data_IF_399100076117
#
_entry.id   IF_399100076117
#
_cell.length_a   1.000
_cell.length_b   1.000
_cell.length_c   1.000
_cell.angle_alpha   90.00
_cell.angle_beta   90.00
_cell.angle_gamma   90.00
#
_symmetry.space_group_name_H-M   'P 1'
#
loop_
_entity.id
_entity.type
_entity.pdbx_description
1 polymer ?
#
# COMPACT_ATOMS: atom_id res chain seq x y z
N UNK A 1 14.58 8.02 10.06
CA UNK A 1 13.44 6.82 9.08
C UNK A 1 12.99 5.94 9.15
N UNK A 2 13.48 5.03 10.07
CA UNK A 2 12.65 4.36 11.15
C UNK A 2 10.90 4.57 11.31
N UNK A 3 10.88 5.54 12.10
CA UNK A 3 10.14 5.78 12.71
C UNK A 3 8.38 6.29 11.34
N UNK A 4 9.15 6.77 10.59
CA UNK A 4 8.22 6.82 8.92
C UNK A 4 7.77 5.55 8.68
N UNK A 5 8.88 5.21 8.33
CA UNK A 5 8.13 3.54 7.93
C UNK A 5 7.65 3.13 8.21
N UNK A 6 7.00 2.93 9.57
CA UNK A 6 6.61 2.13 10.94
C UNK A 6 5.36 2.91 11.14
N UNK A 7 5.23 4.44 10.82
CA UNK A 7 3.77 4.88 10.80
C UNK A 7 3.04 4.79 9.57
N UNK A 8 4.02 4.48 8.29
CA UNK A 8 3.28 4.45 6.74
C UNK A 8 2.65 2.67 6.96
N UNK A 9 3.40 2.46 7.63
CA UNK A 9 2.96 0.34 7.69
C UNK A 9 1.55 0.71 8.13
N UNK A 10 1.79 0.83 9.42
CA UNK A 10 0.31 0.80 10.81
C UNK A 10 0.00 1.93 9.88
N UNK A 11 -0.43 2.83 9.04
CA UNK A 11 -1.27 2.89 8.36
C UNK A 11 -2.41 2.90 7.60
N UNK A 12 -1.39 2.38 6.53
CA UNK A 12 -1.58 1.31 5.08
C UNK A 12 -2.52 -0.03 6.01
N UNK A 13 -2.33 -0.69 6.97
CA UNK A 13 -2.63 -1.78 7.96
C UNK A 13 -3.74 -1.19 8.88
N UNK A 14 -4.01 -0.12 8.69
CA UNK A 14 -5.55 0.48 9.52
C UNK A 14 -6.50 0.97 8.04
N UNK A 15 -5.99 1.11 7.23
CA UNK A 15 -7.11 0.84 5.38
C UNK A 15 -7.44 -0.02 5.40
N UNK A 16 -6.38 -1.54 5.56
CA UNK A 16 -6.53 -2.73 4.83
C UNK A 16 -7.50 -3.10 5.76
N UNK A 17 -7.44 -3.21 7.08
CA UNK A 17 -8.86 -3.91 7.80
C UNK A 17 -9.69 -2.87 7.88
N UNK A 18 -9.71 -1.46 8.00
CA UNK A 18 -11.18 -0.93 7.88
C UNK A 18 -11.87 -1.11 6.31
N UNK A 19 -11.42 -1.66 5.47
CA UNK A 19 -12.32 -2.10 4.47
C UNK A 19 -11.81 -3.12 4.07
N UNK A 20 -11.33 -4.40 4.47
CA UNK A 20 -11.22 -5.53 4.66
C UNK A 20 -10.14 -5.94 3.15
N UNK A 21 -9.53 -5.19 2.65
CA UNK A 21 -8.88 -5.19 1.68
C UNK A 21 -8.11 -6.25 0.91
N UNK A 22 -8.83 -7.59 0.64
CA UNK A 22 -8.46 -8.54 0.97
C UNK A 22 -7.93 -8.94 -0.67
N UNK A 23 -8.11 -8.16 -1.62
CA UNK A 23 -7.78 -7.82 -2.82
C UNK A 23 -6.45 -7.53 -2.88
N UNK A 24 -5.97 -7.04 -1.71
CA UNK A 24 -4.60 -6.07 -1.84
C UNK A 24 -4.64 -4.60 -1.28
N UNK A 25 -3.11 -4.10 -1.01
CA UNK A 25 -2.75 -2.47 -1.11
C UNK A 25 -1.88 -2.30 -1.48
N UNK A 26 -2.48 -0.92 -2.52
CA UNK A 26 -1.37 -0.29 -3.16
C UNK A 26 -1.12 0.57 -2.56
N UNK A 27 0.73 0.89 -2.96
CA UNK A 27 1.50 2.24 -2.77
C UNK A 27 1.58 3.29 -3.91
N UNK A 28 0.83 3.83 -4.17
CA UNK A 28 0.81 4.67 -4.90
C UNK A 28 1.99 6.15 -4.60
N UNK A 29 1.96 6.95 -5.61
CA UNK A 29 2.55 8.28 -5.69
C UNK A 29 4.05 8.19 -5.57
N UNK A 30 4.97 9.56 -5.65
CA UNK A 30 6.13 9.46 -6.40
C UNK A 30 6.92 9.24 -4.60
N UNK A 31 6.29 9.05 -3.21
CA UNK A 31 6.92 9.01 -2.24
C UNK A 31 7.85 7.55 -1.92
N UNK A 32 6.68 6.54 -2.21
CA UNK A 32 6.34 4.80 -1.87
C UNK A 32 7.61 4.66 -3.01
N UNK A 33 8.08 4.87 -4.16
CA UNK A 33 9.26 4.28 -5.05
C UNK A 33 10.84 4.86 -4.42
N UNK A 34 10.82 5.88 -3.80
CA UNK A 34 11.77 6.44 -2.77
C UNK A 34 12.16 5.56 -1.81
N UNK A 35 11.29 5.35 -1.08
CA UNK A 35 11.01 4.84 0.13
C UNK A 35 11.66 2.70 -0.55
N UNK A 36 11.92 2.75 -1.45
CA UNK A 36 12.02 1.09 -1.49
C UNK A 36 13.26 0.34 -0.55
N UNK A 37 14.51 1.13 -0.61
CA UNK A 37 15.59 0.44 0.06
C UNK A 37 15.44 0.71 1.95
N UNK A 38 14.12 1.03 2.09
CA UNK A 38 13.63 1.14 3.41
C UNK A 38 12.96 -0.22 4.14
N UNK A 39 12.02 -0.54 2.82
CA UNK A 39 11.32 -1.51 3.25
C UNK A 39 11.91 -2.69 3.15
N UNK A 40 13.23 -3.25 3.07
CA UNK A 40 13.70 -4.06 2.99
C UNK A 40 14.52 -4.88 4.52
N UNK A 41 14.03 -3.71 5.30
CA UNK A 41 14.53 -3.46 6.43
C UNK A 41 13.04 -4.63 7.77
N UNK A 42 12.08 -4.64 6.75
CA UNK A 42 10.91 -5.34 7.84
C UNK A 42 9.97 -4.37 8.47
N UNK A 43 10.39 -3.19 8.68
CA UNK A 43 9.87 -2.12 9.73
C UNK A 43 8.08 -1.84 9.62
N UNK A 44 8.03 -1.83 7.75
CA UNK A 44 6.99 -1.56 7.33
C UNK A 44 5.84 -3.16 7.93
N UNK A 45 6.31 -3.77 7.08
CA UNK A 45 5.31 -4.91 7.30
C UNK A 45 4.89 -5.45 8.62
N UNK A 46 6.33 -5.34 9.99
CA UNK A 46 5.95 -5.31 11.22
C UNK A 46 4.97 -4.54 11.88
N UNK A 47 4.86 -3.54 11.35
CA UNK A 47 3.62 -2.33 11.87
C UNK A 47 2.38 -2.02 10.89
N UNK A 48 2.33 -2.74 9.73
CA UNK A 48 1.36 -2.95 8.97
C UNK A 48 0.62 -4.12 9.61
N UNK A 49 0.94 -5.90 10.11
CA UNK A 49 0.37 -6.64 10.63
C UNK A 49 0.19 -6.43 12.13
N UNK A 50 0.92 -5.49 12.73
CA UNK A 50 0.59 -5.05 14.36
C UNK A 50 -0.75 -4.68 14.57
N UNK A 51 -1.96 -5.81 14.59
CA UNK A 51 -3.33 -5.38 14.48
C UNK A 51 -3.96 -6.16 15.24
N UNK A 52 -3.27 -6.68 16.68
CA UNK A 52 -3.61 -8.11 17.54
C UNK A 52 -3.76 -8.67 17.60
N UNK A 53 -5.54 -9.15 17.92
CA UNK A 53 -6.41 -10.62 17.23
C UNK A 53 -6.33 -10.95 15.53
N UNK A 54 -6.20 -9.12 14.83
CA UNK A 54 -6.47 -9.53 13.71
C UNK A 54 -5.19 -9.88 12.76
N UNK A 55 -3.61 -10.10 13.45
CA UNK A 55 -2.98 -10.22 12.77
C UNK A 55 -2.27 -11.05 12.00
N UNK A 56 -3.13 -12.22 11.93
CA UNK A 56 -3.23 -13.22 11.13
C UNK A 56 -3.50 -13.09 9.41
N UNK A 57 -5.01 -12.40 10.17
CA UNK A 57 -6.08 -11.50 9.20
C UNK A 57 -4.93 -10.95 7.66
N UNK A 58 -4.45 -10.10 8.44
CA UNK A 58 -3.65 -8.91 7.99
C UNK A 58 -2.26 -9.70 7.05
N UNK A 59 -1.81 -10.67 7.73
CA UNK A 59 -0.52 -11.37 7.00
C UNK A 59 -0.99 -12.00 5.48
N UNK A 60 -2.20 -12.42 5.27
CA UNK A 60 -2.60 -12.61 3.94
C UNK A 60 -3.40 -11.44 3.00
N UNK A 61 -3.20 -10.11 3.39
CA UNK A 61 -3.55 -9.02 2.73
C UNK A 61 -2.16 -8.55 1.96
N UNK A 62 -1.88 -8.94 0.33
CA UNK A 62 -0.85 -8.40 -0.41
C UNK A 62 -0.65 -7.50 -0.16
N UNK A 63 0.89 -6.69 -0.37
CA UNK A 63 1.01 -5.34 -0.83
C UNK A 63 1.57 -5.17 -1.95
N UNK A 64 1.09 -4.11 -2.59
CA UNK A 64 1.91 -4.12 -3.86
C UNK A 64 2.51 -2.33 -3.89
N UNK A 65 3.60 -2.16 -4.17
CA UNK A 65 3.92 -1.27 -4.55
C UNK A 65 4.61 -0.81 -5.57
N UNK A 66 3.67 0.47 -6.70
CA UNK A 66 3.27 0.37 -7.76
C UNK A 66 4.68 1.40 -8.31
N UNK A 67 5.78 0.89 -9.03
CA UNK A 67 6.80 1.47 -9.78
C UNK A 67 6.43 2.34 -10.93
N UNK A 68 5.50 2.23 -11.81
CA UNK A 68 5.19 3.01 -13.13
C UNK A 68 4.69 4.14 -12.79
N UNK A 69 5.89 4.94 -13.34
CA UNK A 69 5.87 6.49 -13.07
C UNK A 69 4.83 7.42 -13.40
N UNK A 70 4.02 6.70 -14.78
CA UNK A 70 3.04 7.15 -15.63
C UNK A 70 1.89 6.70 -15.31
N UNK A 71 1.18 5.78 -14.08
CA UNK A 71 -0.19 4.73 -13.61
C UNK A 71 -1.10 5.83 -13.07
N UNK A 72 -0.75 7.28 -12.70
CA UNK A 72 -1.83 8.10 -12.76
C UNK A 72 -2.93 8.32 -14.03
N UNK A 73 -1.39 8.63 -15.22
CA UNK A 73 -1.92 8.90 -16.18
C UNK A 73 -2.43 7.63 -16.77
N UNK A 74 -2.18 6.47 -16.69
CA UNK A 74 -3.17 5.65 -17.54
C UNK A 74 -4.65 5.15 -16.67
N UNK A 75 -4.57 5.41 -15.69
CA UNK A 75 -6.02 5.81 -14.75
C UNK A 75 -6.64 6.63 -15.41
N UNK A 76 -6.19 7.88 -15.59
CA UNK A 76 -6.81 9.21 -16.20
C UNK A 76 -7.58 8.66 -17.50
N UNK A 77 -6.83 8.20 -18.65
CA UNK A 77 -7.34 7.71 -19.43
C UNK A 77 -8.06 6.69 -19.93
N UNK A 78 -7.66 5.60 -18.80
CA UNK A 78 -9.16 4.63 -18.50
C UNK A 78 -10.69 4.89 -18.56
N UNK A 79 -10.24 5.57 -17.22
CA UNK A 79 -11.75 6.46 -16.84
C UNK A 79 -12.29 7.45 -17.86
N UNK A 80 -11.18 7.83 -19.10
CA UNK A 80 -11.91 8.61 -20.09
C UNK A 80 -12.70 7.88 -21.14
N UNK A 81 -11.78 6.59 -21.06
CA UNK A 81 -12.44 5.88 -22.49
C UNK A 81 -13.62 5.05 -21.96
N UNK A 82 -13.77 5.16 -20.42
CA UNK A 82 -14.92 4.23 -20.16
C UNK A 82 -16.12 5.40 -19.83
N UNK A 83 -16.05 6.81 -19.74
CA UNK A 83 -16.91 7.95 -20.26
C UNK A 83 -17.40 8.20 -21.19
N UNK A 84 -16.67 7.99 -22.41
CA UNK A 84 -16.92 7.96 -23.79
C UNK A 84 -18.10 7.25 -24.36
N UNK A 85 -18.51 6.32 -23.84
CA UNK A 85 -19.22 5.00 -24.16
C UNK A 85 -20.56 5.33 -23.42
#
# INVERSE_FOLDING_TARGET
MEIFISIYGAEAGNLALKYLARGGVYLGGGLAPRLLPFFKHGGFMSAFTAKGRFSSLMQDIPIHLILEDTTALFGAAHYARIQAV
#
